data_IF_103156547918
#
_entry.id   IF_103156547918
#
_cell.length_a   1.000
_cell.length_b   1.000
_cell.length_c   1.000
_cell.angle_alpha   90.00
_cell.angle_beta   90.00
_cell.angle_gamma   90.00
#
_symmetry.space_group_name_H-M   'P 1'
#
loop_
_entity.id
_entity.type
_entity.pdbx_description
1 polymer ?
#
# COMPACT_ATOMS: atom_id res chain seq x y z
N UNK A 1 15.66 1.53 15.96
CA UNK A 1 14.87 2.03 16.86
C UNK A 1 13.22 1.57 16.71
N UNK A 2 12.53 0.81 17.55
CA UNK A 2 11.14 0.27 17.07
C UNK A 2 10.55 1.90 17.38
N UNK A 3 10.00 3.03 16.32
CA UNK A 3 9.29 3.98 16.73
C UNK A 3 7.14 3.63 16.09
N UNK A 4 7.03 3.92 16.65
CA UNK A 4 5.61 3.57 16.18
C UNK A 4 4.85 5.06 16.33
N UNK A 5 4.14 5.69 15.52
CA UNK A 5 3.64 7.14 15.73
C UNK A 5 2.23 6.84 15.47
N UNK A 6 1.44 7.48 16.52
CA UNK A 6 -0.40 7.22 16.64
C UNK A 6 -0.44 8.78 15.86
N UNK A 7 -1.73 8.34 15.12
CA UNK A 7 -2.18 9.76 14.82
C UNK A 7 -3.59 9.88 14.41
N UNK A 8 -4.25 10.63 13.66
CA UNK A 8 -5.72 11.06 14.23
C UNK A 8 -6.06 11.27 15.68
N UNK A 9 -4.87 11.73 16.12
CA UNK A 9 -5.42 12.64 17.85
C UNK A 9 -5.61 13.49 17.80
N UNK A 10 -6.85 13.65 18.95
CA UNK A 10 -8.22 14.84 18.62
C UNK A 10 -6.74 16.21 19.51
N UNK A 11 -6.71 17.41 19.03
CA UNK A 11 -6.04 18.58 19.46
C UNK A 11 -5.83 18.65 20.98
N UNK A 12 -5.17 19.37 21.41
CA UNK A 12 -4.80 19.68 23.07
C UNK A 12 -5.60 18.43 23.92
N UNK A 13 -5.29 17.08 23.40
CA UNK A 13 -5.86 15.73 24.18
C UNK A 13 -4.83 15.16 24.77
N UNK A 14 -5.00 15.10 25.79
CA UNK A 14 -3.92 13.76 26.61
C UNK A 14 -3.63 12.30 26.26
N UNK A 15 -3.23 11.76 25.78
CA UNK A 15 -3.15 10.04 25.56
C UNK A 15 -2.38 9.46 25.86
N UNK A 16 -3.38 8.75 26.89
CA UNK A 16 -2.27 7.03 27.70
C UNK A 16 -1.47 6.39 26.58
N UNK A 17 -0.37 6.11 26.46
CA UNK A 17 0.62 4.84 25.74
C UNK A 17 0.92 4.14 26.53
N UNK A 18 0.28 2.87 26.43
CA UNK A 18 1.15 2.00 27.20
C UNK A 18 1.20 0.40 25.74
N UNK A 19 2.58 -0.10 26.10
CA UNK A 19 3.27 -0.69 25.24
C UNK A 19 4.07 -1.91 26.00
N UNK A 20 4.24 -3.10 25.64
CA UNK A 20 4.85 -4.22 26.54
C UNK A 20 5.49 -5.39 25.36
N UNK A 21 6.88 -5.62 26.05
CA UNK A 21 7.28 -6.73 24.64
C UNK A 21 6.75 -8.31 24.86
N UNK A 22 6.65 -8.82 23.87
CA UNK A 22 6.54 -10.31 23.57
C UNK A 22 7.35 -10.95 22.93
N UNK A 23 7.96 -11.88 23.16
CA UNK A 23 8.03 -12.99 23.00
C UNK A 23 8.42 -14.24 23.35
N UNK A 24 8.70 -15.11 22.80
CA UNK A 24 8.63 -17.20 22.91
C UNK A 24 8.15 -17.47 24.20
N UNK A 25 8.80 -16.85 25.66
CA UNK A 25 8.53 -16.91 26.90
C UNK A 25 7.59 -16.54 27.31
N UNK A 26 6.85 -15.02 26.63
CA UNK A 26 5.70 -14.64 27.48
C UNK A 26 5.70 -13.07 26.75
N UNK A 27 4.64 -12.06 27.55
CA UNK A 27 4.74 -10.70 27.42
C UNK A 27 5.58 -10.25 28.87
N UNK A 28 6.20 -9.22 28.24
CA UNK A 28 6.65 -8.41 29.89
C UNK A 28 5.68 -7.47 30.21
N UNK A 29 5.70 -6.82 31.81
CA UNK A 29 5.17 -5.93 32.38
C UNK A 29 4.57 -4.69 31.24
N UNK A 30 3.98 -3.71 31.43
CA UNK A 30 3.43 -2.85 30.80
C UNK A 30 4.06 -1.39 31.34
N UNK A 31 4.64 -0.92 30.32
CA UNK A 31 4.87 0.34 30.47
C UNK A 31 3.96 1.60 30.12
N UNK A 32 3.95 2.41 30.63
CA UNK A 32 3.73 3.16 31.03
C UNK A 32 3.59 4.58 29.73
N UNK A 33 3.43 5.43 29.22
CA UNK A 33 3.98 6.87 28.75
C UNK A 33 2.73 7.63 28.46
N UNK A 34 2.95 9.60 28.50
CA UNK A 34 1.94 9.95 28.50
C UNK A 34 1.99 11.01 27.21
N UNK A 35 1.23 11.51 26.29
CA UNK A 35 1.48 12.13 25.51
C UNK A 35 0.54 13.69 25.11
N UNK A 36 0.70 14.87 25.09
CA UNK A 36 -0.30 15.81 25.05
C UNK A 36 -0.45 15.85 23.35
N UNK A 37 -1.42 16.26 22.67
CA UNK A 37 -1.45 17.02 21.45
C UNK A 37 -1.52 18.21 21.41
N UNK A 38 -0.78 18.78 20.49
CA UNK A 38 -0.39 20.89 20.42
C UNK A 38 -2.02 21.05 20.58
N UNK A 39 -2.04 22.02 21.05
CA UNK A 39 -3.49 23.32 21.24
C UNK A 39 -3.47 23.78 19.54
N UNK A 40 -2.81 23.32 18.50
CA UNK A 40 -2.94 24.22 17.45
C UNK A 40 -3.09 23.49 16.50
N UNK A 41 -4.52 23.72 15.65
CA UNK A 41 -4.76 22.52 14.24
C UNK A 41 -3.74 22.95 13.53
N UNK A 42 -2.53 23.39 13.17
CA UNK A 42 -1.70 23.20 12.24
C UNK A 42 -0.42 22.99 12.80
N UNK A 43 0.08 22.08 13.55
CA UNK A 43 0.99 21.94 14.43
C UNK A 43 2.13 20.80 13.23
N UNK A 44 2.99 21.36 13.22
CA UNK A 44 4.25 20.49 12.49
C UNK A 44 4.01 19.23 12.37
N UNK A 45 3.43 18.31 13.44
CA UNK A 45 3.24 17.02 13.78
C UNK A 45 1.62 16.47 13.68
N UNK A 46 0.73 17.42 13.45
CA UNK A 46 -0.19 17.56 13.08
C UNK A 46 -0.29 16.78 11.60
N UNK A 47 -0.43 15.61 11.31
CA UNK A 47 -0.61 14.66 10.27
C UNK A 47 -1.77 14.51 9.41
N UNK A 48 -2.65 15.29 9.84
CA UNK A 48 -3.94 15.48 9.36
C UNK A 48 -3.45 15.22 7.85
N UNK A 49 -3.29 14.95 6.35
CA UNK A 49 -3.06 15.12 5.39
C UNK A 49 -3.94 15.98 4.41
N UNK A 50 -4.16 16.34 4.13
CA UNK A 50 -4.72 17.47 3.28
C UNK A 50 -4.04 18.24 2.86
N UNK A 51 -3.77 18.07 1.46
CA UNK A 51 -2.72 18.40 0.64
C UNK A 51 -3.26 18.56 -0.95
N UNK A 52 -3.24 19.75 -1.30
CA UNK A 52 -3.70 19.66 -3.09
C UNK A 52 -2.50 20.07 -3.97
N UNK A 53 -2.41 19.22 -4.63
CA UNK A 53 -1.51 19.09 -6.05
C UNK A 53 -2.19 19.88 -6.84
N UNK A 54 -2.15 21.22 -7.35
CA UNK A 54 -2.77 21.40 -8.84
C UNK A 54 -4.41 21.32 -8.46
N UNK A 55 -4.99 20.57 -8.75
CA UNK A 55 -6.20 19.96 -8.98
C UNK A 55 -6.00 18.88 -8.25
N UNK A 56 -5.43 17.77 -8.44
CA UNK A 56 -5.42 16.73 -7.92
C UNK A 56 -5.34 16.90 -5.74
N UNK A 57 -6.10 15.72 -5.10
CA UNK A 57 -6.25 16.30 -4.02
C UNK A 57 -5.92 15.04 -3.10
N UNK A 58 -5.36 15.04 -1.90
CA UNK A 58 -4.97 14.26 -0.94
C UNK A 58 -5.50 14.35 0.25
N UNK A 59 -6.51 13.56 1.08
CA UNK A 59 -7.64 13.86 2.37
C UNK A 59 -7.09 12.42 3.12
N UNK A 60 -6.66 12.66 4.12
CA UNK A 60 -6.74 11.17 5.33
C UNK A 60 -8.47 11.38 5.68
N UNK A 61 -8.76 9.97 5.39
CA UNK A 61 -10.67 9.59 5.79
C UNK A 61 -10.16 8.63 6.40
N UNK A 62 -10.75 8.10 7.86
CA UNK A 62 -11.14 7.04 8.19
C UNK A 62 -10.08 5.83 8.37
N UNK A 63 -8.87 6.90 8.28
CA UNK A 63 -7.75 5.70 8.69
C UNK A 63 -6.64 5.77 7.34
N UNK A 64 -7.63 5.70 6.19
CA UNK A 64 -7.26 5.88 5.22
C UNK A 64 -6.65 7.44 4.30
N UNK A 65 -5.79 7.39 3.30
CA UNK A 65 -5.05 8.24 2.75
C UNK A 65 -6.00 8.21 1.18
N UNK A 66 -6.94 8.97 0.96
CA UNK A 66 -7.75 9.19 0.26
C UNK A 66 -6.69 10.25 -1.16
N UNK A 67 -6.66 9.59 -2.18
CA UNK A 67 -6.22 10.58 -3.28
C UNK A 67 -7.21 10.54 -4.40
N UNK A 68 -7.55 11.55 -4.78
CA UNK A 68 -8.96 11.99 -5.64
C UNK A 68 -7.68 12.76 -7.28
N UNK A 69 -7.19 11.90 -8.21
CA UNK A 69 -6.52 13.11 -9.40
C UNK A 69 -7.60 13.72 -10.14
N UNK A 70 -6.85 14.79 -10.27
CA UNK A 70 -7.37 15.97 -10.97
C UNK A 70 -6.97 15.78 -12.61
N UNK A 71 -7.31 16.54 -13.11
CA UNK A 71 -6.95 16.77 -14.67
C UNK A 71 -5.72 17.36 -14.89
N UNK A 72 -4.90 18.03 -13.93
CA UNK A 72 -3.61 18.50 -13.70
C UNK A 72 -2.42 17.34 -14.43
N UNK A 73 -2.95 16.04 -14.12
CA UNK A 73 -2.26 14.55 -14.73
C UNK A 73 -2.17 14.82 -16.02
N UNK A 74 -3.06 15.26 -16.61
CA UNK A 74 -2.71 15.30 -18.34
C UNK A 74 -1.31 16.42 -19.20
N UNK A 75 -0.70 17.26 -17.78
CA UNK A 75 0.57 18.21 -18.39
C UNK A 75 1.95 17.75 -18.62
N UNK A 76 1.84 16.01 -18.12
CA UNK A 76 3.06 15.61 -18.32
C UNK A 76 3.05 13.89 -19.02
N UNK A 77 3.92 13.79 -19.16
CA UNK A 77 4.24 12.42 -19.69
C UNK A 77 4.42 11.39 -18.47
N UNK A 78 4.86 11.81 -16.96
CA UNK A 78 4.81 10.82 -15.83
C UNK A 78 4.20 11.94 -14.95
N UNK A 79 2.92 11.72 -14.31
CA UNK A 79 2.74 12.47 -12.64
C UNK A 79 2.82 11.58 -11.41
N UNK A 80 3.89 12.14 -10.94
CA UNK A 80 4.53 11.60 -9.74
C UNK A 80 3.85 12.19 -8.86
N UNK A 81 3.32 11.40 -7.63
CA UNK A 81 2.45 11.38 -6.52
C UNK A 81 3.77 10.77 -5.31
N UNK A 82 4.41 11.49 -4.29
CA UNK A 82 5.14 11.70 -3.61
C UNK A 82 4.65 11.01 -1.92
N UNK A 83 4.70 10.07 -1.70
CA UNK A 83 3.97 9.69 -0.07
C UNK A 83 5.25 9.61 0.71
N UNK A 84 6.16 9.43 0.56
CA UNK A 84 7.43 9.16 1.06
C UNK A 84 7.45 10.37 2.07
N UNK A 85 6.48 11.28 2.39
CA UNK A 85 6.94 11.91 3.85
C UNK A 85 6.46 11.70 4.89
N UNK A 86 7.23 12.32 6.03
CA UNK A 86 6.73 12.09 7.46
C UNK A 86 5.78 12.17 7.86
N UNK A 87 4.55 12.69 7.36
CA UNK A 87 2.81 13.38 7.34
C UNK A 87 2.39 11.77 6.91
N UNK A 88 3.10 10.82 5.81
CA UNK A 88 2.34 9.77 5.11
C UNK A 88 2.50 8.31 6.18
N UNK A 89 3.60 8.45 7.05
CA UNK A 89 4.79 7.10 7.38
C UNK A 89 3.71 6.10 8.20
N UNK A 90 2.56 6.63 8.95
CA UNK A 90 1.37 5.82 9.43
C UNK A 90 0.50 5.43 8.66
N UNK A 91 0.42 5.68 7.70
CA UNK A 91 -0.73 5.24 6.36
C UNK A 91 -0.45 4.15 5.96
N UNK A 92 -1.53 3.49 6.21
CA UNK A 92 -1.31 1.97 5.74
C UNK A 92 -2.35 1.89 4.73
N UNK A 93 -3.25 2.30 4.40
CA UNK A 93 -4.09 2.05 3.88
C UNK A 93 -4.23 3.69 2.75
N UNK A 94 -4.31 3.17 1.11
CA UNK A 94 -4.69 4.44 0.36
C UNK A 94 -5.42 3.89 -0.69
N UNK A 95 -6.05 5.06 -0.72
CA UNK A 95 -7.52 4.81 -1.84
C UNK A 95 -7.02 5.91 -2.81
N UNK A 96 -7.00 5.42 -4.55
CA UNK A 96 -6.43 6.14 -4.99
C UNK A 96 -7.78 6.15 -5.92
N UNK A 97 -8.43 7.11 -6.08
CA UNK A 97 -9.49 7.90 -6.93
C UNK A 97 -9.25 8.63 -8.40
N UNK A 98 -9.66 7.53 -9.50
CA UNK A 98 -9.21 7.98 -10.72
C UNK A 98 -10.49 8.10 -11.61
N UNK A 99 -11.33 9.78 -11.92
CA UNK A 99 -12.43 9.77 -12.17
C UNK A 99 -12.16 9.61 -13.86
N UNK A 100 -13.14 9.27 -13.98
CA UNK A 100 -13.59 8.57 -15.67
C UNK A 100 -13.34 9.52 -16.95
N UNK A 101 -14.14 10.78 -16.81
CA UNK A 101 -13.51 12.06 -17.46
C UNK A 101 -12.34 11.78 -18.04
N UNK A 102 -11.23 11.16 -17.40
CA UNK A 102 -9.77 11.01 -17.60
C UNK A 102 -9.72 9.90 -18.93
N UNK A 103 -10.50 9.21 -19.55
CA UNK A 103 -10.79 8.18 -19.61
C UNK A 103 -9.85 7.88 -21.56
N UNK A 104 -10.07 8.89 -22.15
CA UNK A 104 -9.56 9.46 -23.03
C UNK A 104 -8.56 9.82 -23.62
N UNK A 105 -7.71 10.29 -22.48
CA UNK A 105 -7.16 11.40 -22.33
C UNK A 105 -5.33 11.21 -22.71
N UNK A 106 -4.57 11.34 -23.32
CA UNK A 106 -3.10 10.48 -23.60
C UNK A 106 -2.40 10.14 -22.45
N UNK A 107 -1.62 9.34 -23.29
CA UNK A 107 -0.94 8.40 -22.30
C UNK A 107 0.68 8.50 -21.07
N UNK A 108 -0.64 9.62 -19.80
CA UNK A 108 -0.34 10.21 -18.62
C UNK A 108 0.57 8.85 -17.59
N UNK A 109 1.77 8.31 -17.60
CA UNK A 109 1.83 7.71 -16.36
C UNK A 109 1.93 8.39 -14.93
N UNK A 110 0.66 7.55 -14.28
CA UNK A 110 1.10 7.98 -12.99
C UNK A 110 1.36 7.27 -12.43
N UNK A 111 2.17 7.51 -11.14
CA UNK A 111 3.02 7.30 -10.01
C UNK A 111 3.21 7.40 -8.69
N UNK A 112 2.04 6.84 -8.10
CA UNK A 112 2.06 6.62 -6.93
C UNK A 112 3.39 6.13 -5.98
N UNK A 113 4.39 6.54 -5.41
CA UNK A 113 5.24 6.08 -4.41
C UNK A 113 4.84 6.46 -2.73
N UNK A 114 4.38 5.07 -2.30
CA UNK A 114 3.54 5.07 -0.85
C UNK A 114 5.16 4.48 -0.13
N UNK A 115 5.18 4.51 1.45
CA UNK A 115 6.16 3.49 2.59
C UNK A 115 6.11 2.48 2.07
N UNK A 116 6.94 1.86 1.75
CA UNK A 116 7.00 0.22 0.87
C UNK A 116 6.55 -0.72 -0.16
N UNK A 117 6.00 0.63 -0.71
CA UNK A 117 5.05 0.35 -1.68
C UNK A 117 4.89 1.07 -2.85
N UNK A 118 5.29 1.03 -3.91
CA UNK A 118 5.09 1.65 -5.82
C UNK A 118 3.79 1.37 -6.70
N UNK A 119 3.06 2.28 -7.14
CA UNK A 119 2.35 1.50 -8.50
C UNK A 119 2.56 2.44 -9.19
N UNK A 120 3.00 2.04 -10.52
CA UNK A 120 2.75 2.81 -11.46
C UNK A 120 2.57 2.38 -12.70
N UNK A 121 1.38 2.95 -13.34
CA UNK A 121 -0.05 2.30 -14.13
C UNK A 121 -0.39 3.73 -15.36
N UNK A 122 -0.75 3.65 -16.48
CA UNK A 122 -1.75 4.29 -17.49
C UNK A 122 -2.91 4.43 -17.25
N UNK A 123 -3.88 5.66 -18.05
CA UNK A 123 -5.37 5.69 -18.03
C UNK A 123 -5.95 4.29 -18.57
N UNK A 124 -4.76 4.02 -19.42
CA UNK A 124 -5.24 2.96 -20.53
C UNK A 124 -4.69 1.55 -19.67
N UNK A 125 -4.47 1.46 -18.05
CA UNK A 125 -4.53 -0.12 -18.04
C UNK A 125 -5.79 0.03 -17.41
N UNK A 126 -6.67 0.88 -16.79
CA UNK A 126 -8.05 0.74 -16.38
C UNK A 126 -9.24 0.90 -17.28
N UNK A 127 -10.01 0.40 -16.93
CA UNK A 127 -11.81 0.56 -17.23
C UNK A 127 -12.26 1.66 -17.52
N UNK A 128 -12.22 2.54 -16.29
CA UNK A 128 -12.75 3.58 -16.52
C UNK A 128 -14.21 4.13 -17.15
N UNK A 129 -15.18 3.05 -16.56
CA UNK A 129 -16.41 3.16 -16.82
C UNK A 129 -18.01 3.24 -15.95
N UNK A 130 -17.12 3.64 -14.66
CA UNK A 130 -18.11 4.36 -13.93
C UNK A 130 -18.00 5.85 -13.75
N UNK A 131 -18.31 6.84 -12.68
CA UNK A 131 -17.29 7.67 -12.10
C UNK A 131 -16.29 7.85 -11.90
N UNK A 132 -15.63 6.84 -11.27
CA UNK A 132 -14.51 6.96 -10.80
C UNK A 132 -14.46 5.57 -10.80
N UNK A 133 -12.68 5.07 -11.44
CA UNK A 133 -11.82 4.00 -10.93
C UNK A 133 -11.89 4.07 -9.62
N UNK A 134 -11.40 2.92 -8.64
CA UNK A 134 -10.92 3.30 -7.32
C UNK A 134 -9.93 1.95 -7.29
N UNK A 135 -8.32 2.36 -7.25
CA UNK A 135 -8.01 1.25 -6.70
C UNK A 135 -7.37 1.46 -4.86
N UNK A 136 -7.52 0.47 -4.25
CA UNK A 136 -7.23 0.75 -2.66
C UNK A 136 -6.09 -0.25 -2.65
N UNK A 137 -5.29 0.38 -1.68
CA UNK A 137 -3.97 -0.81 -1.26
C UNK A 137 -4.34 -0.86 0.10
N UNK A 138 -4.04 -1.99 1.02
CA UNK A 138 -3.57 -1.71 2.21
C UNK A 138 -2.53 -2.52 2.75
N UNK A 139 -1.94 -1.99 3.45
CA UNK A 139 -0.58 -2.81 4.40
C UNK A 139 -1.18 -3.94 5.70
N UNK A 140 -1.02 -5.08 5.69
CA UNK A 140 -2.24 -6.05 6.41
C UNK A 140 -0.97 -5.71 7.52
N UNK A 141 -1.86 -5.99 8.89
CA UNK A 141 -1.36 -6.01 9.90
C UNK A 141 -0.15 -6.97 10.17
N UNK A 142 0.60 -6.93 11.45
CA UNK A 142 1.37 -7.89 11.76
C UNK A 142 0.82 -9.54 12.53
N UNK A 143 -0.18 -8.79 12.65
CA UNK A 143 -1.24 -10.15 13.34
C UNK A 143 -1.21 -11.16 11.94
N UNK A 144 -1.66 -10.67 10.82
CA UNK A 144 -1.44 -10.99 9.59
C UNK A 144 -0.77 -11.43 8.71
N UNK A 145 0.49 -10.70 9.30
CA UNK A 145 1.86 -11.50 8.48
C UNK A 145 2.22 -12.59 9.19
N UNK A 146 2.26 -12.58 10.56
CA UNK A 146 2.79 -13.88 11.62
C UNK A 146 1.64 -15.28 10.95
N UNK A 147 0.47 -15.02 11.24
CA UNK A 147 -0.51 -16.02 10.77
C UNK A 147 -0.26 -16.50 9.54
N UNK A 148 0.11 -15.98 8.28
CA UNK A 148 0.73 -16.05 7.00
C UNK A 148 2.13 -16.91 6.97
N UNK A 149 2.99 -16.15 7.45
CA UNK A 149 4.09 -16.85 7.93
C UNK A 149 4.24 -17.99 8.75
N UNK A 150 3.59 -18.53 9.56
CA UNK A 150 3.45 -19.56 10.27
C UNK A 150 3.04 -21.03 9.15
N UNK A 151 1.89 -20.86 8.74
CA UNK A 151 1.22 -21.29 7.38
C UNK A 151 1.78 -21.35 6.26
N UNK A 152 3.16 -20.70 6.08
CA UNK A 152 4.04 -21.00 4.45
C UNK A 152 4.56 -22.47 4.70
N UNK A 153 4.62 -23.36 3.60
CA UNK A 153 5.61 -24.91 3.04
C UNK A 153 6.62 -24.19 3.58
N UNK A 154 7.62 -25.07 3.54
CA UNK A 154 8.79 -25.37 4.63
C UNK A 154 9.90 -24.86 2.93
N UNK A 155 10.72 -24.11 3.60
CA UNK A 155 11.35 -23.50 2.43
C UNK A 155 11.29 -21.98 1.93
N UNK A 156 10.15 -21.81 1.75
CA UNK A 156 9.43 -20.54 1.71
C UNK A 156 9.57 -19.09 3.07
N UNK A 157 10.06 -17.96 2.29
CA UNK A 157 10.43 -16.71 3.80
C UNK A 157 9.61 -15.53 2.56
N UNK A 158 8.46 -14.92 3.49
CA UNK A 158 8.16 -13.22 3.09
C UNK A 158 9.66 -12.39 3.45
N UNK A 159 9.99 -11.49 2.70
CA UNK A 159 11.20 -10.91 2.60
C UNK A 159 9.98 -9.05 2.48
N UNK A 160 8.85 -9.35 2.30
CA UNK A 160 7.92 -7.85 2.42
C UNK A 160 7.57 -7.44 3.50
N UNK A 161 6.60 -6.41 3.84
CA UNK A 161 5.65 -6.36 4.01
C UNK A 161 4.07 -7.19 2.79
N UNK A 162 3.48 -7.39 3.81
CA UNK A 162 2.00 -8.17 2.69
C UNK A 162 0.74 -6.75 2.64
N UNK A 163 1.08 -6.61 1.30
CA UNK A 163 -0.57 -6.03 1.24
C UNK A 163 -1.61 -6.37 0.03
N UNK A 164 -3.08 -5.50 0.74
CA UNK A 164 -3.68 -6.67 -0.02
C UNK A 164 -4.57 -5.08 -0.75
N UNK A 165 -4.61 -5.42 -2.09
CA UNK A 165 -4.93 -4.63 -3.50
C UNK A 165 -6.40 -4.75 -4.31
N UNK A 166 -7.42 -3.83 -3.90
CA UNK A 166 -8.99 -3.97 -4.54
C UNK A 166 -8.68 -3.06 -6.01
N UNK A 167 -9.41 -3.54 -6.80
CA UNK A 167 -9.99 -2.17 -7.97
C UNK A 167 -11.60 -2.61 -8.31
N UNK A 168 -11.75 -0.95 -8.40
CA UNK A 168 -13.44 -1.06 -8.38
C UNK A 168 -14.01 -0.15 -9.03
N UNK A 169 -14.92 -0.04 -9.83
CA UNK A 169 -15.80 0.71 -10.48
C UNK A 169 -16.31 1.69 -8.85
N UNK A 170 -16.75 2.48 -9.35
CA UNK A 170 -17.81 3.64 -8.36
C UNK A 170 -18.61 4.70 -9.16
N UNK A 171 -19.76 4.26 -8.87
CA UNK A 171 -20.93 4.55 -9.68
C UNK A 171 -22.04 5.53 -8.88
N UNK A 172 -22.02 6.39 -8.81
CA UNK A 172 -22.80 7.13 -7.46
C UNK A 172 -22.37 6.55 -6.22
N UNK A 173 -23.07 5.87 -5.46
CA UNK A 173 -23.19 5.17 -4.43
C UNK A 173 -23.09 3.58 -4.65
N UNK A 174 -23.01 3.06 -5.85
CA UNK A 174 -22.84 1.33 -6.22
C UNK A 174 -21.03 1.47 -6.31
N UNK A 175 -20.97 0.00 -5.53
CA UNK A 175 -19.31 -0.42 -5.65
C UNK A 175 -19.55 -1.35 -6.53
N UNK A 176 -18.92 -1.89 -7.42
CA UNK A 176 -18.16 -2.90 -7.61
C UNK A 176 -16.80 -3.32 -8.33
N UNK A 177 -16.61 -4.43 -7.65
CA UNK A 177 -15.11 -5.11 -7.50
C UNK A 177 -15.13 -5.74 -9.25
N UNK A 178 -13.56 -4.88 -10.03
CA UNK A 178 -12.78 -5.55 -10.86
C UNK A 178 -12.30 -6.72 -10.51
N UNK A 179 -12.11 -7.69 -10.99
CA UNK A 179 -11.17 -9.16 -10.92
C UNK A 179 -10.17 -8.85 -11.48
N UNK A 180 -9.65 -7.60 -12.83
CA UNK A 180 -8.17 -7.68 -13.30
C UNK A 180 -8.16 -5.96 -13.64
N UNK A 181 -6.90 -5.81 -13.91
CA UNK A 181 -6.64 -4.58 -14.61
C UNK A 181 -7.03 -4.65 -16.22
N UNK A 182 -7.53 -3.68 -16.56
CA UNK A 182 -7.53 -3.78 -18.44
C UNK A 182 -6.68 -4.05 -19.31
N UNK A 183 -5.50 -3.38 -18.38
CA UNK A 183 -3.85 -3.68 -18.74
C UNK A 183 -3.20 -3.74 -17.82
N UNK A 184 -1.98 -4.36 -17.75
CA UNK A 184 -1.18 -4.53 -16.47
C UNK A 184 -1.09 -3.12 -15.71
N UNK A 185 -0.52 -2.86 -14.61
CA UNK A 185 0.35 -2.19 -14.07
C UNK A 185 1.12 -2.87 -13.19
N UNK A 186 2.75 -1.55 -12.81
CA UNK A 186 3.49 -1.78 -12.40
C UNK A 186 3.63 -1.78 -10.87
N UNK A 187 3.69 -2.72 -9.99
CA UNK A 187 4.22 -2.52 -8.93
C UNK A 187 5.51 -2.70 -8.46
N UNK A 188 5.90 -1.91 -7.24
CA UNK A 188 7.13 -2.20 -6.51
C UNK A 188 7.24 -2.44 -5.30
N UNK A 189 7.78 -3.62 -4.88
CA UNK A 189 7.66 -3.94 -3.06
C UNK A 189 8.92 -3.62 -2.28
N UNK A 190 9.14 -3.17 -1.44
CA UNK A 190 10.16 -3.52 -0.65
C UNK A 190 10.58 -4.48 0.02
N UNK A 191 11.66 -5.08 0.08
CA UNK A 191 12.16 -6.01 0.87
C UNK A 191 13.16 -5.86 1.52
N UNK A 192 12.40 -6.15 3.06
CA UNK A 192 13.56 -6.10 3.99
C UNK A 192 14.76 -6.84 4.21
N UNK A 193 15.72 -6.65 3.86
CA UNK A 193 17.12 -7.48 3.62
C UNK A 193 17.62 -7.71 5.05
N UNK A 194 17.06 -7.39 6.09
CA UNK A 194 17.12 -8.23 7.29
C UNK A 194 16.76 -9.51 7.51
N UNK A 195 15.36 -9.81 6.59
CA UNK A 195 14.97 -11.13 6.21
C UNK A 195 15.44 -12.09 5.53
N UNK A 196 17.03 -11.78 4.64
CA UNK A 196 16.99 -12.52 3.93
C UNK A 196 18.59 -13.39 4.69
N UNK A 197 19.08 -12.53 5.88
CA UNK A 197 20.05 -12.69 5.99
C UNK A 197 21.09 -12.43 5.26
N UNK A 198 22.21 -13.21 5.08
CA UNK A 198 23.57 -13.13 4.42
C UNK A 198 23.33 -13.47 2.62
N UNK A 199 22.54 -13.63 2.55
CA UNK A 199 21.54 -14.32 1.52
C UNK A 199 21.65 -13.40 0.08
N UNK A 200 22.34 -13.67 -0.64
CA UNK A 200 21.85 -12.31 -2.54
C UNK A 200 20.54 -13.19 -2.87
N UNK A 201 20.05 -11.86 -3.20
CA UNK A 201 18.40 -12.58 -3.36
C UNK A 201 18.62 -12.96 -4.82
N UNK A 202 18.19 -14.16 -5.74
CA UNK A 202 18.64 -15.21 -6.59
C UNK A 202 17.07 -14.76 -7.25
N UNK A 203 17.15 -14.30 -8.26
CA UNK A 203 16.29 -13.92 -9.18
C UNK A 203 15.20 -15.36 -9.89
N UNK A 204 15.80 -16.42 -9.68
CA UNK A 204 15.06 -17.40 -10.09
C UNK A 204 14.31 -18.07 -8.63
N UNK A 205 14.53 -17.48 -8.06
CA UNK A 205 13.58 -17.95 -6.33
C UNK A 205 12.75 -16.65 -6.25
N UNK A 206 12.17 -15.69 -6.71
CA UNK A 206 11.36 -14.63 -6.40
C UNK A 206 10.19 -14.76 -6.77
N UNK A 207 9.08 -15.24 -5.90
CA UNK A 207 7.73 -15.32 -6.06
C UNK A 207 6.93 -13.98 -5.51
N UNK A 208 5.84 -13.69 -6.18
CA UNK A 208 4.64 -13.04 -5.52
C UNK A 208 3.96 -13.55 -5.14
N UNK A 209 2.93 -13.77 -4.02
CA UNK A 209 2.14 -13.88 -3.40
C UNK A 209 1.15 -13.30 -4.04
N UNK A 210 0.12 -13.97 -4.49
CA UNK A 210 -1.14 -13.84 -5.55
C UNK A 210 -1.98 -14.32 -4.48
N UNK A 211 -1.82 -14.02 -2.78
CA UNK A 211 -3.08 -14.43 -2.35
C UNK A 211 -4.29 -14.19 -2.55
N UNK A 212 -5.29 -14.85 -3.65
CA UNK A 212 -6.96 -14.47 -3.63
C UNK A 212 -6.55 -13.21 -4.81
N UNK A 213 -7.10 -13.74 -5.62
CA UNK A 213 -8.67 -12.75 -6.76
C UNK A 213 -9.49 -11.86 -5.28
N UNK A 214 -9.65 -10.74 -6.07
CA UNK A 214 -10.63 -10.13 -5.49
C UNK A 214 -12.17 -10.89 -5.17
N UNK A 215 -12.39 -11.80 -6.25
CA UNK A 215 -13.50 -12.16 -6.26
C UNK A 215 -13.82 -13.91 -5.65
N UNK A 216 -12.33 -14.48 -5.01
CA UNK A 216 -12.36 -15.46 -4.21
C UNK A 216 -11.97 -15.06 -2.85
N UNK A 217 -12.73 -15.73 -1.62
CA UNK A 217 -12.55 -15.75 -0.66
C UNK A 217 -11.37 -16.79 0.21
N UNK A 218 -10.69 -15.79 0.26
CA UNK A 218 -9.08 -16.63 1.19
C UNK A 218 -9.20 -17.72 1.84
N UNK A 219 -9.76 -18.56 1.41
CA UNK A 219 -9.82 -19.99 2.32
C UNK A 219 -9.11 -21.10 2.72
N UNK A 220 -7.56 -20.38 1.99
CA UNK A 220 -5.86 -21.14 1.76
C UNK A 220 -5.49 -20.25 1.78
N UNK A 221 -3.57 -20.56 1.84
CA UNK A 221 -2.32 -19.64 1.71
C UNK A 221 -1.99 -20.60 0.07
N UNK A 222 -2.06 -20.13 -0.86
CA UNK A 222 -2.07 -19.78 -2.11
C UNK A 222 -0.82 -19.27 -3.09
N UNK A 223 0.59 -19.89 -3.22
CA UNK A 223 1.84 -19.26 -3.43
C UNK A 223 1.49 -19.21 -5.47
N UNK A 224 1.27 -18.45 -6.07
CA UNK A 224 1.24 -18.33 -7.20
C UNK A 224 1.92 -16.88 -8.20
N UNK A 225 2.65 -16.78 -9.02
CA UNK A 225 3.12 -16.03 -9.85
C UNK A 225 1.87 -15.76 -10.84
N UNK A 226 0.89 -16.55 -11.55
CA UNK A 226 0.08 -16.07 -12.16
C UNK A 226 -0.56 -14.80 -12.02
N UNK A 227 -0.32 -14.14 -13.61
CA UNK A 227 -0.90 -13.02 -13.69
C UNK A 227 0.12 -11.77 -13.12
N UNK A 228 1.45 -12.12 -12.74
CA UNK A 228 2.41 -11.05 -12.62
C UNK A 228 3.62 -11.50 -13.49
N UNK A 229 4.23 -11.07 -14.07
CA UNK A 229 5.54 -10.79 -15.17
C UNK A 229 6.69 -9.70 -15.11
N UNK A 230 7.54 -9.85 -16.26
CA UNK A 230 8.50 -8.63 -15.93
C UNK A 230 9.36 -8.56 -14.69
N UNK A 231 9.64 -9.74 -13.70
CA UNK A 231 9.67 -9.36 -12.43
C UNK A 231 11.43 -8.84 -12.55
N UNK A 232 11.61 -7.94 -11.53
CA UNK A 232 12.90 -7.25 -11.33
C UNK A 232 13.35 -6.59 -10.25
N UNK A 233 14.10 -7.32 -9.71
CA UNK A 233 15.03 -6.77 -8.45
C UNK A 233 15.78 -5.69 -8.86
N UNK A 234 15.47 -4.30 -8.17
CA UNK A 234 15.85 -2.90 -8.00
C UNK A 234 17.03 -3.37 -6.75
N UNK A 235 17.94 -3.40 -6.63
CA UNK A 235 19.42 -3.53 -5.65
C UNK A 235 19.60 -2.48 -5.02
N UNK A 236 19.34 -1.40 -6.00
CA UNK A 236 19.80 0.35 -5.74
C UNK A 236 18.54 0.87 -4.70
N UNK A 237 17.59 0.34 -5.02
CA UNK A 237 16.17 1.00 -4.01
C UNK A 237 15.47 -0.15 -3.04
N UNK A 238 16.19 -1.33 -3.32
CA UNK A 238 15.60 -2.18 -1.83
C UNK A 238 14.38 -3.12 -2.64
N UNK A 239 14.27 -2.84 -3.86
CA UNK A 239 12.71 -3.48 -4.45
C UNK A 239 12.48 -4.47 -5.75
N UNK A 240 11.60 -5.34 -5.54
CA UNK A 240 10.98 -6.07 -6.13
C UNK A 240 10.29 -5.39 -7.35
N UNK A 241 10.10 -5.13 -8.64
CA UNK A 241 9.12 -4.77 -9.22
C UNK A 241 8.56 -5.86 -10.15
N UNK A 242 7.38 -5.48 -10.31
CA UNK A 242 6.69 -6.58 -11.29
C UNK A 242 5.53 -6.11 -11.76
N UNK A 243 4.54 -6.46 -13.32
CA UNK A 243 3.45 -6.31 -14.04
C UNK A 243 2.86 -7.13 -13.55
N UNK A 244 1.17 -6.41 -12.65
CA UNK A 244 0.80 -7.46 -12.61
C UNK A 244 -0.80 -7.16 -13.17
N UNK A 245 -1.43 -8.42 -13.18
CA UNK A 245 -2.90 -8.04 -14.24
C UNK A 245 -4.25 -8.15 -13.08
N UNK A 246 -3.90 -8.86 -11.79
CA UNK A 246 -4.91 -8.84 -11.15
C UNK A 246 -4.71 -8.26 -9.72
N UNK A 247 -5.85 -7.47 -9.05
CA UNK A 247 -5.45 -7.44 -7.95
C UNK A 247 -5.63 -8.37 -7.04
N UNK A 248 -5.64 -8.24 -5.85
CA UNK A 248 -5.44 -8.69 -4.75
C UNK A 248 -4.13 -8.84 -3.53
N UNK A 249 -3.63 -9.79 -2.48
CA UNK A 249 -2.92 -9.97 -1.73
C UNK A 249 -1.48 -10.04 -2.37
N UNK A 250 -0.56 -8.68 -2.08
CA UNK A 250 0.87 -8.97 -2.46
C UNK A 250 2.16 -9.04 -1.38
N UNK A 251 3.10 -10.02 -1.79
CA UNK A 251 4.34 -10.16 -0.86
C UNK A 251 5.14 -10.70 -1.65
N UNK A 252 6.79 -10.37 -1.49
CA UNK A 252 7.51 -10.82 -2.17
C UNK A 252 7.94 -11.86 -1.47
N UNK A 253 7.94 -13.58 -1.86
CA UNK A 253 8.99 -14.36 -1.46
C UNK A 253 9.79 -14.90 -1.43
N UNK A 254 10.47 -15.43 -1.32
CA UNK A 254 11.94 -16.73 -1.37
C UNK A 254 11.92 -17.21 -0.55
#
# INVERSE_FOLDING_TARGET
>A
KLEYYVTNLSPNTTYSFIMRAVNDLGPSDFVYTYATTDTSSNSKYDTSVTGVKNDTTYATANGSLVITLGDDILNTTTYKIDLTGNQYKNISKWVINIPSKNKNKTFTTIWVIMPGFNIKFTLNSLYLSGDYDRITINKLSDKTYDEISRNMPKGYKILSDIYDMTYEKIDGDKTSSYPYFYNKVNVALNVDKNRLGNRNISFSKLMYITACMSSVPCTGLSISNNGISNMMVDSASNNVLGDISYPGRLAVIY
#
